data_IF_004520504837
#
_entry.id   IF_004520504837
#
_cell.length_a   1.000
_cell.length_b   1.000
_cell.length_c   1.000
_cell.angle_alpha   90.00
_cell.angle_beta   90.00
_cell.angle_gamma   90.00
#
_symmetry.space_group_name_H-M   'P 1'
#
loop_
_entity.id
_entity.type
_entity.pdbx_description
1 polymer ?
#
# COMPACT_ATOMS: atom_id res chain seq x y z
N UNK A 1 55.15 -0.45 -44.99
CA UNK A 1 56.20 1.31 -44.48
C UNK A 1 56.36 1.28 -42.89
N UNK A 2 57.67 0.52 -42.65
CA UNK A 2 58.54 1.50 -41.98
C UNK A 2 58.21 2.52 -41.35
N UNK A 3 58.69 2.73 -40.02
CA UNK A 3 60.11 2.66 -39.74
C UNK A 3 60.42 2.58 -38.65
N UNK A 4 61.48 1.41 -38.00
CA UNK A 4 62.53 1.07 -37.10
C UNK A 4 62.70 2.75 -36.58
N UNK A 5 63.40 2.87 -35.15
CA UNK A 5 65.17 2.47 -34.69
C UNK A 5 65.20 3.30 -33.09
N UNK A 6 65.84 2.61 -33.04
CA UNK A 6 67.24 2.94 -32.10
C UNK A 6 67.05 3.61 -30.63
N UNK A 7 67.59 3.51 -29.34
CA UNK A 7 68.61 3.02 -28.91
C UNK A 7 68.49 2.60 -27.85
N UNK A 8 69.98 1.58 -27.40
CA UNK A 8 70.20 0.66 -26.28
C UNK A 8 71.71 1.92 -25.48
N UNK A 9 71.12 1.81 -24.34
CA UNK A 9 72.51 1.71 -23.65
C UNK A 9 72.44 1.18 -21.91
N UNK A 10 73.69 0.41 -22.04
CA UNK A 10 73.77 -0.55 -21.26
C UNK A 10 74.78 -0.30 -20.09
N UNK A 11 74.99 -0.66 -19.52
CA UNK A 11 75.82 -1.22 -18.00
C UNK A 11 75.96 -0.48 -16.81
N UNK A 12 76.12 -0.46 -15.58
CA UNK A 12 76.94 -1.68 -14.84
C UNK A 12 76.24 -2.19 -13.72
N UNK A 13 76.87 -3.43 -13.64
CA UNK A 13 76.41 -4.29 -12.11
C UNK A 13 77.96 -4.44 -11.58
N UNK A 14 78.43 -4.80 -10.09
CA UNK A 14 77.50 -5.28 -8.99
C UNK A 14 77.45 -4.91 -7.82
N UNK A 15 77.19 -5.65 -7.00
CA UNK A 15 77.86 -6.34 -5.18
C UNK A 15 77.29 -7.09 -4.76
N UNK A 16 77.19 -8.59 -4.69
CA UNK A 16 76.96 -9.17 -3.54
C UNK A 16 75.73 -9.37 -2.56
N UNK A 17 74.73 -10.25 -2.66
CA UNK A 17 74.94 -11.73 -1.78
C UNK A 17 74.95 -11.85 -0.40
N UNK A 18 73.71 -11.99 -0.01
CA UNK A 18 73.66 -13.17 1.29
C UNK A 18 72.69 -13.97 1.32
N UNK A 19 72.91 -15.16 1.19
CA UNK A 19 71.95 -16.11 1.40
C UNK A 19 71.28 -16.68 2.89
N UNK A 20 70.24 -16.54 3.09
CA UNK A 20 69.52 -17.40 4.54
C UNK A 20 68.36 -18.18 3.53
N UNK A 21 68.53 -19.55 3.84
CA UNK A 21 67.01 -21.14 3.61
C UNK A 21 66.37 -20.96 5.17
N UNK A 22 65.52 -21.14 5.11
CA UNK A 22 64.75 -21.89 5.89
C UNK A 22 63.13 -21.61 6.49
N UNK A 23 61.86 -22.17 6.43
CA UNK A 23 61.01 -22.28 7.27
C UNK A 23 59.77 -21.42 7.06
N UNK A 24 58.79 -22.59 7.23
CA UNK A 24 57.40 -21.80 6.57
C UNK A 24 56.33 -21.50 8.19
N UNK A 25 56.21 -20.40 8.04
CA UNK A 25 54.66 -21.10 8.72
C UNK A 25 53.50 -19.96 8.31
N UNK A 26 52.31 -20.36 7.83
CA UNK A 26 50.90 -19.35 7.87
C UNK A 26 50.33 -19.17 9.12
N UNK A 27 50.07 -17.22 8.56
CA UNK A 27 48.75 -16.90 9.46
C UNK A 27 49.13 -15.87 9.84
N UNK A 28 48.77 -14.54 9.49
CA UNK A 28 48.14 -13.39 9.59
C UNK A 28 47.77 -12.44 8.78
N UNK A 29 47.06 -12.85 7.17
CA UNK A 29 46.12 -12.14 6.62
C UNK A 29 44.95 -12.21 8.27
N UNK A 30 45.06 -10.14 8.29
CA UNK A 30 44.21 -10.08 9.21
C UNK A 30 42.56 -9.74 8.02
N UNK A 31 41.97 -10.97 8.43
CA UNK A 31 40.76 -10.99 7.88
C UNK A 31 40.10 -9.48 8.53
N UNK A 32 39.44 -8.61 7.93
CA UNK A 32 38.56 -7.41 8.00
C UNK A 32 37.48 -8.66 7.68
N UNK A 33 36.50 -8.79 8.58
CA UNK A 33 35.45 -9.54 8.19
C UNK A 33 34.64 -8.37 7.69
N UNK A 34 34.44 -8.50 6.43
CA UNK A 34 33.35 -7.65 5.93
C UNK A 34 32.06 -8.06 6.63
N UNK A 35 31.28 -7.18 7.38
CA UNK A 35 30.01 -7.17 8.08
C UNK A 35 29.48 -7.55 6.42
N UNK A 36 28.99 -9.03 6.28
CA UNK A 36 28.81 -9.40 5.43
C UNK A 36 26.88 -8.87 5.30
N UNK A 37 26.54 -8.17 5.46
CA UNK A 37 25.12 -7.56 5.39
C UNK A 37 24.83 -7.38 3.89
N UNK A 38 23.95 -8.44 3.39
CA UNK A 38 24.01 -8.23 1.87
C UNK A 38 23.72 -6.99 1.58
N UNK A 39 23.90 -6.36 0.35
CA UNK A 39 23.49 -5.43 -0.49
C UNK A 39 21.81 -5.32 -0.64
N UNK A 40 21.14 -3.96 -0.32
CA UNK A 40 20.08 -3.44 -0.11
C UNK A 40 19.45 -4.29 -1.49
N UNK A 41 20.05 -3.43 -2.57
CA UNK A 41 19.19 -3.79 -3.78
C UNK A 41 18.27 -3.27 -4.33
N UNK A 42 17.57 -3.40 -4.80
CA UNK A 42 16.26 -3.04 -5.80
C UNK A 42 15.26 -3.13 -5.15
N UNK A 43 14.35 -2.75 -4.22
CA UNK A 43 12.66 -2.80 -3.84
C UNK A 43 11.86 -2.31 -4.55
N UNK A 44 10.80 -3.56 -4.86
CA UNK A 44 10.16 -3.24 -6.05
C UNK A 44 8.17 -3.32 -4.89
N UNK A 45 8.23 -2.04 -4.69
CA UNK A 45 6.55 -1.54 -3.84
C UNK A 45 5.45 -1.49 -4.52
N UNK A 46 4.60 -1.97 -4.85
CA UNK A 46 3.22 -1.98 -5.56
C UNK A 46 2.83 -0.81 -5.10
N UNK A 47 1.70 0.11 -5.81
CA UNK A 47 1.00 1.15 -5.24
C UNK A 47 0.42 1.06 -6.30
N UNK A 48 -1.11 0.90 -5.35
CA UNK A 48 -2.41 0.51 -4.94
C UNK A 48 -3.21 2.62 -5.29
N UNK A 49 -4.00 2.53 -5.78
CA UNK A 49 -4.14 3.84 -6.15
C UNK A 49 -5.48 4.33 -5.36
N UNK A 50 -5.02 4.96 -4.15
CA UNK A 50 -5.41 5.70 -3.31
C UNK A 50 -4.21 6.39 -2.78
N UNK A 51 -4.84 7.74 -1.73
CA UNK A 51 -3.52 8.50 -1.39
C UNK A 51 -2.71 7.65 -0.12
N UNK A 52 -3.77 7.16 0.85
CA UNK A 52 -3.19 6.10 2.08
C UNK A 52 -2.35 5.18 1.71
N UNK A 53 -2.34 4.56 0.62
CA UNK A 53 -1.44 3.62 0.28
C UNK A 53 0.26 3.97 0.18
N UNK A 54 -0.19 5.32 -0.65
CA UNK A 54 0.96 6.32 -0.90
C UNK A 54 1.69 6.51 -0.14
N UNK A 55 1.44 6.96 1.00
CA UNK A 55 1.75 7.16 2.22
C UNK A 55 2.29 5.71 3.02
N UNK A 56 1.95 4.86 2.93
CA UNK A 56 2.16 3.56 3.65
C UNK A 56 3.70 3.06 2.17
N UNK A 57 3.16 3.04 1.31
CA UNK A 57 4.26 3.02 0.20
C UNK A 57 6.01 3.76 0.41
N UNK A 58 5.73 5.21 0.41
CA UNK A 58 6.57 5.96 0.70
C UNK A 58 7.42 6.39 1.70
N UNK A 59 6.72 6.11 2.93
CA UNK A 59 7.06 5.88 4.06
C UNK A 59 8.57 5.35 4.26
N UNK A 60 7.65 3.88 3.52
CA UNK A 60 8.61 2.94 3.98
C UNK A 60 9.79 2.66 2.82
N UNK A 61 9.38 3.42 1.96
CA UNK A 61 10.82 3.23 0.95
C UNK A 61 11.54 4.49 1.09
N UNK A 62 11.30 5.71 1.80
CA UNK A 62 12.01 6.93 2.38
C UNK A 62 13.32 6.23 3.12
N UNK A 63 12.81 5.38 4.21
CA UNK A 63 13.46 4.53 5.26
C UNK A 63 14.53 3.32 4.73
N UNK A 64 13.79 2.74 3.37
CA UNK A 64 14.80 2.09 2.98
C UNK A 64 15.98 3.33 1.73
N UNK A 65 15.81 4.00 1.35
CA UNK A 65 16.61 4.40 0.76
C UNK A 65 17.41 5.57 1.88
N UNK A 66 17.31 6.03 3.13
CA UNK A 66 18.07 6.52 3.74
C UNK A 66 18.79 5.66 4.74
N UNK A 67 18.40 4.91 5.57
CA UNK A 67 18.73 4.53 6.26
C UNK A 67 19.46 2.85 5.90
N UNK A 68 18.80 2.40 4.91
CA UNK A 68 19.27 1.04 4.41
C UNK A 68 20.18 1.20 3.31
N UNK A 69 19.93 2.02 2.48
CA UNK A 69 21.20 2.49 1.32
C UNK A 69 20.30 1.55 0.07
N UNK A 70 18.39 1.15 0.00
CA UNK A 70 18.31 0.61 -0.63
C UNK A 70 18.05 1.42 -1.99
N UNK A 71 17.98 0.72 -3.25
CA UNK A 71 17.23 1.44 -4.58
C UNK A 71 15.78 1.06 -4.47
N UNK A 72 14.72 2.26 -4.64
CA UNK A 72 13.45 1.54 -4.51
C UNK A 72 12.54 2.24 -5.60
N UNK A 73 11.87 0.61 -6.20
CA UNK A 73 10.90 1.77 -7.02
C UNK A 73 9.47 1.16 -7.25
N UNK A 74 8.61 1.89 -7.20
CA UNK A 74 7.30 2.46 -7.06
C UNK A 74 6.48 1.90 -8.64
N UNK A 75 5.52 0.56 -8.41
CA UNK A 75 4.76 0.22 -9.58
C UNK A 75 3.20 1.01 -9.51
N UNK A 76 2.82 1.52 -9.98
CA UNK A 76 0.98 1.74 -9.90
C UNK A 76 0.38 0.53 -10.64
N UNK A 77 -0.01 0.09 -9.73
CA UNK A 77 -0.76 -1.04 -9.94
C UNK A 77 -2.38 -1.53 -9.10
N UNK A 78 -3.21 -2.56 -10.29
CA UNK A 78 -4.47 -2.61 -9.09
C UNK A 78 -4.12 -3.52 -8.16
N UNK A 79 -4.78 -3.59 -7.25
CA UNK A 79 -4.53 -4.24 -5.77
C UNK A 79 -4.43 -6.25 -6.75
N UNK A 80 -5.53 -6.47 -6.92
CA UNK A 80 -5.17 -8.08 -7.72
C UNK A 80 -3.94 -8.26 -8.69
N UNK A 81 -4.06 -6.99 -9.74
CA UNK A 81 -2.79 -7.18 -10.51
C UNK A 81 -1.27 -7.05 -9.68
N UNK A 82 -1.30 -6.85 -8.68
CA UNK A 82 0.35 -6.54 -7.90
C UNK A 82 0.32 -8.23 -7.78
N UNK A 83 -0.56 -8.75 -7.39
CA UNK A 83 -0.03 -9.99 -6.49
C UNK A 83 0.66 -11.30 -7.68
N UNK A 84 0.07 -10.53 -8.88
CA UNK A 84 0.37 -11.07 -10.48
C UNK A 84 2.08 -10.94 -10.56
N UNK A 85 2.59 -9.75 -9.87
CA UNK A 85 3.78 -9.53 -9.68
C UNK A 85 5.02 -10.57 -9.06
N UNK A 86 4.50 -10.98 -7.91
CA UNK A 86 5.02 -11.73 -6.87
C UNK A 86 6.28 -13.08 -7.56
N UNK A 87 5.28 -13.93 -8.53
CA UNK A 87 5.82 -14.76 -9.00
C UNK A 87 6.86 -14.29 -9.79
N UNK A 88 7.53 -13.71 -10.69
CA UNK A 88 8.27 -12.61 -11.39
C UNK A 88 9.22 -12.00 -11.24
N UNK A 89 9.24 -11.23 -9.54
CA UNK A 89 9.67 -10.11 -8.96
C UNK A 89 9.88 -9.08 -9.53
N UNK A 90 8.54 -8.94 -10.20
CA UNK A 90 8.06 -7.33 -10.66
C UNK A 90 7.77 -6.71 -9.25
N UNK A 91 6.78 -7.71 -8.64
CA UNK A 91 6.17 -7.15 -7.12
C UNK A 91 7.03 -7.49 -6.18
N UNK A 92 7.62 -7.13 -5.19
CA UNK A 92 8.27 -7.69 -4.06
C UNK A 92 7.49 -7.28 -3.24
N UNK A 93 6.65 -6.00 -2.74
CA UNK A 93 5.68 -6.24 -1.48
C UNK A 93 4.76 -5.07 -2.11
N UNK A 94 3.55 -5.56 -1.61
CA UNK A 94 2.29 -5.23 -1.56
C UNK A 94 2.04 -4.76 0.60
N UNK A 95 2.32 -3.41 0.46
CA UNK A 95 2.02 -2.88 1.82
C UNK A 95 0.69 -2.82 2.78
N UNK A 96 -0.91 -2.60 1.88
CA UNK A 96 -1.51 -2.53 2.49
C UNK A 96 -2.66 -3.20 1.90
N UNK A 97 -2.36 -4.38 2.20
CA UNK A 97 -3.75 -5.37 2.02
C UNK A 97 -5.27 -5.65 2.45
N UNK A 98 -6.54 -4.85 1.69
CA UNK A 98 -7.44 -5.20 2.01
C UNK A 98 -8.54 -6.44 1.82
N UNK A 99 -7.65 -7.47 2.44
CA UNK A 99 -8.17 -8.99 2.52
C UNK A 99 -8.58 -8.95 1.12
N UNK A 100 -8.23 -10.42 1.04
CA UNK A 100 -8.25 -11.40 -0.23
C UNK A 100 -8.09 -12.48 -0.17
N UNK A 101 -8.91 -13.47 0.19
CA UNK A 101 -8.98 -14.70 0.66
C UNK A 101 -8.64 -15.63 -0.71
N UNK A 102 -9.47 -15.31 -1.51
CA UNK A 102 -8.76 -15.76 -3.00
C UNK A 102 -7.39 -16.16 -3.16
N UNK A 103 -7.03 -14.61 -3.10
CA UNK A 103 -5.40 -14.60 -3.61
C UNK A 103 -4.54 -15.35 -2.69
N UNK A 104 -4.88 -14.81 -1.54
CA UNK A 104 -4.15 -15.68 -0.47
C UNK A 104 -3.95 -17.15 -0.62
N UNK A 105 -4.95 -17.70 -0.71
CA UNK A 105 -4.85 -19.23 -1.23
C UNK A 105 -4.20 -19.43 -2.38
N UNK A 106 -4.38 -18.69 -3.46
CA UNK A 106 -3.63 -19.22 -4.74
C UNK A 106 -2.29 -18.91 -4.50
N UNK A 107 -1.82 -17.61 -4.09
CA UNK A 107 0.01 -17.49 -4.27
C UNK A 107 0.23 -17.76 -2.73
N UNK A 108 -0.70 -18.02 -1.69
CA UNK A 108 0.34 -18.11 -0.39
C UNK A 108 0.52 -19.56 -0.23
N UNK A 109 -0.84 -19.90 -0.32
CA UNK A 109 -1.11 -21.54 -0.28
C UNK A 109 -0.66 -22.49 -1.11
N UNK A 110 -1.01 -22.44 -2.79
CA UNK A 110 -1.32 -23.09 -3.33
C UNK A 110 0.33 -22.90 -4.73
N UNK A 111 0.25 -21.46 -4.93
CA UNK A 111 1.73 -21.40 -5.74
C UNK A 111 3.18 -21.12 -4.99
N UNK A 112 2.65 -20.59 -3.28
CA UNK A 112 3.70 -20.58 -2.66
C UNK A 112 4.70 -19.04 -3.03
N UNK A 113 4.64 -18.32 -4.09
CA UNK A 113 4.88 -16.97 -4.57
C UNK A 113 5.29 -15.90 -3.51
N UNK A 114 3.89 -16.14 -2.74
CA UNK A 114 3.97 -14.86 -1.51
C UNK A 114 4.05 -15.09 -0.55
N UNK A 115 4.21 -14.84 0.94
CA UNK A 115 3.95 -14.56 1.96
C UNK A 115 4.00 -13.75 2.50
N UNK A 116 2.82 -13.57 3.80
CA UNK A 116 2.26 -13.11 4.89
C UNK A 116 3.77 -12.27 5.54
N UNK A 117 3.74 -11.09 5.50
CA UNK A 117 5.08 -10.04 5.96
C UNK A 117 4.24 -9.57 7.49
N UNK A 118 3.09 -9.77 7.73
CA UNK A 118 1.97 -9.63 9.63
C UNK A 118 1.69 -8.15 9.12
N UNK A 119 0.61 -7.77 10.18
CA UNK A 119 -0.13 -6.66 10.07
C UNK A 119 0.75 -5.33 9.43
N UNK A 120 0.24 -4.53 9.02
CA UNK A 120 0.38 -2.84 8.47
C UNK A 120 0.34 -2.15 9.71
N UNK A 121 -0.68 -2.69 10.31
CA UNK A 121 -0.95 -1.66 11.96
C UNK A 121 -2.16 -0.62 11.53
N UNK A 122 -2.46 -0.44 10.64
CA UNK A 122 -3.65 0.06 10.34
C UNK A 122 -4.73 -0.66 10.08
N UNK A 123 -6.14 -0.17 11.03
CA UNK A 123 -7.65 -0.70 10.95
C UNK A 123 -7.70 -0.28 10.04
N UNK A 124 -8.64 -1.26 8.87
CA UNK A 124 -9.79 -0.75 7.88
C UNK A 124 -11.19 -1.21 7.81
N UNK A 125 -12.12 0.31 7.94
CA UNK A 125 -13.37 0.28 7.49
C UNK A 125 -13.89 0.47 6.37
N UNK A 126 -14.79 -0.35 6.02
CA UNK A 126 -15.68 0.53 4.59
C UNK A 126 -17.23 0.38 4.70
N UNK A 127 -17.94 1.06 4.25
CA UNK A 127 -19.31 1.30 4.35
C UNK A 127 -19.66 2.07 3.17
N UNK A 128 -20.95 2.72 3.51
CA UNK A 128 -21.52 3.16 2.66
C UNK A 128 -22.06 4.44 3.78
N UNK A 129 -22.05 5.91 3.40
CA UNK A 129 -21.73 6.98 4.13
C UNK A 129 -22.77 7.85 2.73
N UNK A 130 -23.23 8.87 3.74
CA UNK A 130 -23.80 9.91 3.16
C UNK A 130 -23.27 11.68 3.58
N UNK A 131 -23.19 12.42 2.92
CA UNK A 131 -22.69 13.95 3.49
C UNK A 131 -23.49 14.28 4.82
N UNK A 132 -22.53 14.74 5.18
CA UNK A 132 -23.32 15.67 6.61
C UNK A 132 -24.51 15.80 6.92
N UNK A 133 -24.80 17.19 5.72
CA UNK A 133 -25.92 17.91 5.44
C UNK A 133 -27.17 16.82 5.30
N UNK A 134 -26.85 15.51 4.59
CA UNK A 134 -27.87 14.73 4.59
C UNK A 134 -28.72 14.31 5.84
N UNK A 135 -27.72 13.66 6.06
CA UNK A 135 -28.05 13.42 7.68
C UNK A 135 -28.66 14.42 8.62
N UNK A 136 -28.19 15.43 8.77
CA UNK A 136 -28.95 16.85 9.03
C UNK A 136 -30.82 16.24 9.23
N UNK A 137 -30.33 16.38 7.52
CA UNK A 137 -32.04 16.76 6.72
C UNK A 137 -33.26 15.76 6.85
N UNK A 138 -32.05 14.61 6.56
CA UNK A 138 -32.94 13.18 7.10
C UNK A 138 -31.98 12.00 7.67
N UNK A 139 -32.42 12.56 9.27
CA UNK A 139 -31.71 11.88 9.95
C UNK A 139 -31.65 10.11 10.34
N UNK A 140 -32.86 10.01 9.29
CA UNK A 140 -33.46 8.31 9.45
C UNK A 140 -32.65 7.78 7.84
N UNK A 141 -32.01 8.27 7.18
CA UNK A 141 -31.04 7.79 6.05
C UNK A 141 -29.92 7.40 6.57
N UNK A 142 -29.78 6.96 7.78
CA UNK A 142 -28.37 6.55 8.29
C UNK A 142 -28.80 5.24 8.50
N UNK A 143 -29.97 4.84 8.49
CA UNK A 143 -30.56 3.23 8.72
C UNK A 143 -31.06 2.58 7.19
N UNK A 144 -29.92 1.57 6.74
CA UNK A 144 -30.04 0.93 4.96
C UNK A 144 -31.63 0.80 4.90
N UNK A 145 -32.77 0.54 6.17
CA UNK A 145 -33.89 -0.12 5.92
C UNK A 145 -34.87 1.09 5.63
N UNK A 146 -34.32 2.35 5.54
CA UNK A 146 -35.24 3.60 4.90
C UNK A 146 -34.36 3.99 3.68
N UNK A 147 -33.41 3.36 3.11
CA UNK A 147 -33.01 3.62 1.82
C UNK A 147 -33.91 4.38 0.80
N UNK A 148 -34.64 2.74 0.46
CA UNK A 148 -35.53 2.96 -0.42
C UNK A 148 -36.67 4.13 -0.28
N UNK A 149 -36.99 4.67 1.36
CA UNK A 149 -37.67 5.72 1.25
C UNK A 149 -37.01 6.77 0.35
N UNK A 150 -36.01 7.16 0.60
CA UNK A 150 -35.57 7.87 -0.75
C UNK A 150 -34.32 7.86 -1.65
N UNK A 151 -34.79 6.64 -2.46
CA UNK A 151 -34.09 6.17 -3.27
C UNK A 151 -34.88 7.35 -4.85
N UNK A 152 -35.76 7.79 -4.72
CA UNK A 152 -36.16 9.10 -6.27
C UNK A 152 -34.86 10.18 -6.04
N UNK A 153 -34.43 10.86 -4.68
CA UNK A 153 -33.84 11.21 -4.78
C UNK A 153 -32.23 11.24 -4.82
N UNK A 154 -31.53 9.98 -5.35
CA UNK A 154 -30.48 10.03 -5.68
C UNK A 154 -30.40 9.42 -7.04
N UNK A 155 -31.77 9.75 -7.92
CA UNK A 155 -31.86 9.32 -9.37
C UNK A 155 -30.81 10.14 -10.06
N UNK A 156 -29.69 9.48 -11.26
CA UNK A 156 -28.85 9.92 -11.85
C UNK A 156 -29.66 9.60 -13.47
N UNK A 157 -28.63 9.80 -14.78
CA UNK A 157 -29.04 8.90 -16.20
C UNK A 157 -28.48 7.84 -15.70
N UNK A 158 -27.37 7.34 -14.74
CA UNK A 158 -26.70 6.54 -14.74
C UNK A 158 -27.46 5.08 -14.76
N UNK A 159 -28.22 5.80 -13.10
CA UNK A 159 -28.94 5.04 -12.33
C UNK A 159 -30.09 4.60 -13.16
N UNK A 160 -30.73 5.36 -13.91
CA UNK A 160 -32.08 5.50 -14.76
C UNK A 160 -33.00 5.36 -13.51
N UNK A 161 -34.20 4.98 -13.99
CA UNK A 161 -35.24 4.73 -12.36
C UNK A 161 -35.11 4.03 -11.28
N UNK A 162 -33.83 3.95 -10.95
CA UNK A 162 -33.46 3.71 -9.26
C UNK A 162 -32.37 4.71 -8.71
N UNK A 163 -31.97 4.48 -7.29
CA UNK A 163 -31.05 5.49 -6.90
C UNK A 163 -30.01 4.86 -7.12
N UNK A 164 -28.52 5.75 -6.74
CA UNK A 164 -27.41 5.80 -7.47
C UNK A 164 -26.88 5.19 -6.13
N UNK A 165 -26.20 4.10 -5.65
CA UNK A 165 -25.10 4.32 -4.90
C UNK A 165 -23.78 4.48 -5.81
N UNK A 166 -23.30 5.39 -5.61
CA UNK A 166 -21.56 5.69 -5.56
C UNK A 166 -20.32 5.00 -5.35
N UNK A 167 -20.00 3.97 -6.25
CA UNK A 167 -19.14 3.24 -5.42
C UNK A 167 -17.82 3.67 -6.16
N UNK A 168 -16.60 3.48 -6.05
CA UNK A 168 -14.70 3.31 -6.05
C UNK A 168 -14.50 3.19 -7.62
N UNK A 169 -13.29 2.88 -7.32
CA UNK A 169 -12.24 2.47 -8.92
C UNK A 169 -13.02 1.13 -8.77
N UNK A 170 -13.48 0.84 -9.70
CA UNK A 170 -13.73 -1.14 -10.02
C UNK A 170 -13.01 -2.20 -9.43
N UNK A 171 -11.73 -1.88 -8.95
CA UNK A 171 -10.42 -2.77 -8.33
C UNK A 171 -10.39 -2.67 -6.97
N UNK A 172 -11.29 -1.87 -6.60
CA UNK A 172 -11.36 -2.05 -4.55
C UNK A 172 -12.23 -3.17 -4.57
N UNK A 173 -11.98 -3.43 -3.19
CA UNK A 173 -12.63 -4.36 -2.82
C UNK A 173 -14.24 -3.83 -2.04
N UNK A 174 -15.15 -4.58 -2.29
CA UNK A 174 -16.38 -4.08 -2.93
C UNK A 174 -17.64 -5.24 -2.49
N UNK A 175 -18.39 -5.21 -1.95
CA UNK A 175 -19.53 -6.44 -1.92
C UNK A 175 -20.90 -5.41 -2.61
N UNK A 176 -21.00 -4.37 -2.74
CA UNK A 176 -22.09 -3.16 -2.96
C UNK A 176 -23.31 -3.56 -4.42
N UNK A 177 -22.58 -4.03 -5.19
CA UNK A 177 -23.43 -4.89 -5.84
C UNK A 177 -24.76 -5.91 -4.88
N UNK A 178 -24.16 -6.71 -4.91
CA UNK A 178 -24.36 -8.10 -3.71
C UNK A 178 -25.69 -7.25 -2.65
N UNK A 179 -25.11 -6.10 -1.97
CA UNK A 179 -25.36 -5.92 -0.97
C UNK A 179 -26.82 -5.21 -1.44
N UNK A 180 -26.43 -4.70 -2.26
CA UNK A 180 -27.96 -3.47 -3.19
C UNK A 180 -28.98 -4.52 -3.43
N UNK A 181 -28.33 -5.89 -4.46
CA UNK A 181 -29.43 -6.62 -4.75
C UNK A 181 -30.13 -7.52 -3.10
N UNK A 182 -29.43 -7.59 -2.59
CA UNK A 182 -29.62 -8.89 -0.81
C UNK A 182 -30.68 -8.43 0.27
N UNK A 183 -30.33 -6.63 0.24
CA UNK A 183 -30.69 -6.12 0.62
C UNK A 183 -32.37 -5.47 0.49
N UNK A 184 -32.87 -6.13 -0.79
CA UNK A 184 -34.19 -5.37 -1.75
C UNK A 184 -33.69 -4.05 -1.87
N UNK A 185 -32.26 -3.53 -2.13
CA UNK A 185 -32.74 -1.85 -2.21
C UNK A 185 -32.99 -1.15 -4.07
N UNK A 186 -33.41 -0.19 -3.76
CA UNK A 186 -34.40 0.43 -5.22
C UNK A 186 -33.08 0.88 -5.52
N UNK A 187 -31.88 0.41 -5.84
CA UNK A 187 -30.31 1.62 -6.05
C UNK A 187 -29.74 0.79 -7.05
N UNK A 188 -29.08 1.38 -8.31
CA UNK A 188 -27.87 0.84 -8.81
C UNK A 188 -26.48 1.22 -8.58
N UNK A 189 -25.60 0.30 -8.60
CA UNK A 189 -24.21 0.66 -8.07
C UNK A 189 -23.66 1.43 -9.57
N UNK A 190 -22.78 2.69 -8.98
CA UNK A 190 -22.44 3.25 -10.30
C UNK A 190 -20.59 3.81 -10.08
N UNK A 191 -19.85 3.57 -10.35
CA UNK A 191 -18.47 3.35 -10.43
C UNK A 191 -18.16 4.66 -10.62
N UNK A 192 -17.23 5.79 -9.26
CA UNK A 192 -17.18 6.61 -9.76
C UNK A 192 -15.82 6.95 -10.57
N UNK A 193 -14.76 5.46 -10.68
CA UNK A 193 -13.45 5.18 -11.27
C UNK A 193 -12.26 5.38 -10.56
N UNK A 194 -12.76 6.80 -9.05
CA UNK A 194 -11.12 6.87 -8.36
C UNK A 194 -11.50 7.26 -7.05
N UNK A 195 -10.86 7.09 -5.76
CA UNK A 195 -10.57 7.85 -4.61
C UNK A 195 -11.08 9.21 -5.12
N UNK A 196 -10.23 10.03 -5.99
CA UNK A 196 -10.46 11.19 -5.63
C UNK A 196 -11.86 11.65 -5.97
N UNK A 197 -12.48 11.28 -7.32
CA UNK A 197 -13.79 11.44 -8.13
C UNK A 197 -14.95 10.99 -6.95
N UNK A 198 -14.46 10.11 -5.77
CA UNK A 198 -15.44 10.03 -4.75
C UNK A 198 -15.32 11.35 -3.69
N UNK A 199 -13.99 11.41 -3.49
CA UNK A 199 -13.32 12.49 -2.41
C UNK A 199 -14.74 14.04 -2.92
N UNK A 200 -14.23 14.13 -4.99
CA UNK A 200 -15.02 14.84 -5.32
C UNK A 200 -16.49 15.40 -5.45
N UNK A 201 -17.35 13.89 -5.43
CA UNK A 201 -18.45 13.56 -5.06
C UNK A 201 -19.24 14.15 -3.87
N UNK A 202 -18.61 13.79 -2.86
CA UNK A 202 -18.85 14.02 -1.30
C UNK A 202 -18.54 15.28 -0.90
N UNK A 203 -17.49 16.03 -1.40
CA UNK A 203 -17.47 17.55 -1.82
C UNK A 203 -18.22 18.38 -1.72
N UNK A 204 -18.84 18.19 -3.24
CA UNK A 204 -20.30 18.29 -4.13
C UNK A 204 -21.32 18.65 -3.65
N UNK A 205 -21.71 17.17 -2.75
CA UNK A 205 -22.65 17.01 -2.60
C UNK A 205 -22.98 18.04 -0.94
N UNK A 206 -21.66 17.85 -0.12
CA UNK A 206 -22.27 19.05 1.19
C UNK A 206 -22.05 20.90 0.32
N UNK A 207 -21.27 20.66 -0.19
CA UNK A 207 -20.93 22.20 -1.19
C UNK A 207 -22.74 22.90 -1.41
N UNK A 208 -23.41 21.80 -2.12
CA UNK A 208 -24.40 22.35 -2.95
C UNK A 208 -25.79 21.42 -2.61
N UNK A 209 -25.72 20.76 -1.62
CA UNK A 209 -27.09 20.22 -0.97
C UNK A 209 -27.63 19.37 -2.02
N UNK A 210 -26.49 18.19 -3.18
CA UNK A 210 -26.84 17.19 -3.88
C UNK A 210 -26.92 16.20 -3.40
N UNK A 211 -28.16 15.52 -3.17
CA UNK A 211 -27.64 14.09 -2.78
C UNK A 211 -26.75 13.02 -3.24
N UNK A 212 -25.87 12.75 -2.65
CA UNK A 212 -25.32 11.68 -2.25
C UNK A 212 -25.19 10.19 -1.17
N UNK A 213 -25.21 9.21 -1.78
CA UNK A 213 -24.80 7.38 -1.28
C UNK A 213 -23.94 7.14 -1.82
N UNK A 214 -22.69 7.20 -0.89
CA UNK A 214 -21.30 6.47 -1.78
C UNK A 214 -21.00 5.37 -0.63
N UNK A 215 -19.94 4.53 -1.61
CA UNK A 215 -18.77 3.98 -0.87
C UNK A 215 -17.48 4.93 -0.12
N UNK A 216 -17.38 4.83 0.73
CA UNK A 216 -15.99 4.78 1.46
C UNK A 216 -15.34 4.10 2.48
N UNK A 217 -14.58 4.55 2.93
CA UNK A 217 -13.62 3.51 3.54
C UNK A 217 -12.72 5.02 4.78
N UNK A 218 -12.21 3.69 6.33
CA UNK A 218 -11.17 4.33 7.16
C UNK A 218 -10.15 3.16 6.91
N UNK A 219 -8.77 3.82 7.03
CA UNK A 219 -8.44 5.17 7.23
C UNK A 219 -8.47 6.05 5.70
N UNK A 220 -9.24 7.63 6.19
CA UNK A 220 -9.16 8.33 5.02
C UNK A 220 -9.06 10.00 5.44
N UNK A 221 -7.79 10.77 5.56
CA UNK A 221 -7.73 11.84 5.41
C UNK A 221 -8.79 12.51 5.22
N UNK A 222 -9.49 12.65 4.09
CA UNK A 222 -10.90 13.68 3.99
C UNK A 222 -11.57 13.57 4.85
N UNK A 223 -11.96 12.45 6.07
CA UNK A 223 -13.07 12.34 7.32
C UNK A 223 -12.64 13.08 8.00
N UNK A 224 -10.91 14.14 7.86
CA UNK A 224 -11.20 15.17 8.90
C UNK A 224 -11.36 16.69 8.59
N UNK A 225 -11.35 16.81 7.04
CA UNK A 225 -11.94 18.02 6.42
C UNK A 225 -13.81 17.31 6.42
N UNK A 226 -13.85 16.56 5.91
CA UNK A 226 -15.86 16.19 6.04
C UNK A 226 -15.79 14.92 6.41
N UNK A 227 -16.55 15.18 7.75
CA UNK A 227 -16.64 13.48 8.59
C UNK A 227 -18.06 13.38 7.98
N UNK A 228 -17.71 12.47 7.01
CA UNK A 228 -19.11 11.59 6.28
C UNK A 228 -19.89 10.81 7.47
N UNK A 229 -20.95 10.47 7.40
CA UNK A 229 -21.81 9.63 8.26
C UNK A 229 -22.13 8.20 7.51
N UNK A 230 -21.83 7.62 8.30
CA UNK A 230 -21.88 5.77 7.78
C UNK A 230 -23.39 5.59 8.09
N UNK A 231 -23.86 4.87 7.34
CA UNK A 231 -25.11 4.34 6.78
C UNK A 231 -24.73 2.74 8.05
N UNK A 232 -25.66 2.55 8.59
CA UNK A 232 -25.48 0.90 9.50
C UNK A 232 -26.17 0.36 8.69
N UNK A 233 -25.53 -0.67 8.04
CA UNK A 233 -25.66 -2.05 7.34
C UNK A 233 -26.15 -2.65 8.18
N UNK A 234 -26.85 -3.92 7.81
CA UNK A 234 -26.87 -4.96 8.74
C UNK A 234 -25.45 -5.62 9.68
N UNK A 235 -25.34 -5.78 10.59
CA UNK A 235 -23.88 -5.99 11.32
C UNK A 235 -23.09 -7.27 10.59
N UNK A 236 -21.67 -6.93 10.37
CA UNK A 236 -21.39 -8.27 9.70
C UNK A 236 -21.14 -9.75 10.91
N UNK A 237 -21.34 -10.79 10.72
CA UNK A 237 -20.94 -11.88 11.13
C UNK A 237 -19.70 -12.40 10.69
N UNK A 238 -19.35 -13.41 11.08
CA UNK A 238 -18.08 -14.22 10.37
C UNK A 238 -18.32 -15.24 9.59
N UNK A 239 -17.77 -15.19 8.41
CA UNK A 239 -18.54 -16.02 6.88
C UNK A 239 -20.41 -15.24 6.51
N UNK A 240 -20.22 -14.50 7.23
CA UNK A 240 -21.18 -13.18 5.81
C UNK A 240 -20.80 -13.23 4.50
N UNK A 241 -19.74 -12.83 4.24
CA UNK A 241 -18.60 -12.46 3.10
C UNK A 241 -18.19 -13.98 2.46
N UNK A 242 -18.38 -15.05 3.25
CA UNK A 242 -17.40 -15.93 2.48
C UNK A 242 -18.36 -16.48 1.08
N UNK A 243 -19.71 -15.89 0.69
CA UNK A 243 -20.12 -16.36 -0.99
C UNK A 243 -20.19 -14.71 -1.65
N UNK A 244 -19.48 -14.39 -2.20
CA UNK A 244 -19.82 -12.61 -2.82
C UNK A 244 -21.33 -13.03 -3.62
N UNK A 245 -21.56 -14.18 -3.43
CA UNK A 245 -23.24 -14.07 -4.61
C UNK A 245 -24.61 -13.14 -3.30
N UNK A 246 -24.03 -13.81 -2.04
CA UNK A 246 -25.22 -13.78 -1.08
C UNK A 246 -24.75 -13.08 0.54
N UNK A 247 -23.91 -11.99 0.16
CA UNK A 247 -23.72 -10.84 1.02
C UNK A 247 -24.92 -9.92 1.08
N UNK A 248 -25.01 -10.17 2.67
CA UNK A 248 -26.20 -9.23 3.00
C UNK A 248 -25.80 -8.60 4.04
N UNK A 249 -24.93 -8.20 4.64
CA UNK A 249 -24.57 -7.74 5.89
C UNK A 249 -23.01 -7.06 5.04
N UNK A 250 -22.76 -5.70 6.35
CA UNK A 250 -21.68 -4.59 6.68
C UNK A 250 -20.37 -5.08 6.26
N UNK A 251 -19.42 -4.65 6.29
CA UNK A 251 -17.77 -5.10 5.96
C UNK A 251 -17.45 -5.47 6.64
N UNK A 252 -16.57 -6.67 7.12
CA UNK A 252 -15.61 -6.59 8.58
C UNK A 252 -14.67 -5.22 8.88
N UNK A 253 -14.28 -5.19 10.31
CA UNK A 253 -13.58 -4.81 10.32
C UNK A 253 -11.84 -5.42 9.90
N UNK A 254 -10.85 -4.90 8.84
CA UNK A 254 -10.17 -5.43 8.38
C UNK A 254 -8.81 -4.97 9.12
N UNK A 255 -8.05 -6.35 9.45
CA UNK A 255 -6.62 -6.07 9.83
C UNK A 255 -5.70 -5.71 8.79
N UNK A 256 -5.05 -4.87 8.32
CA UNK A 256 -4.34 -4.62 7.51
C UNK A 256 -3.11 -5.37 7.16
N UNK A 257 -2.67 -5.82 6.61
CA UNK A 257 -1.57 -6.37 6.48
C UNK A 257 -0.64 -6.63 5.32
N UNK A 258 1.15 -6.95 5.53
CA UNK A 258 1.44 -6.90 4.31
C UNK A 258 2.13 -8.34 3.73
N UNK A 259 2.32 -8.24 2.54
CA UNK A 259 2.51 -9.20 1.91
C UNK A 259 3.63 -9.26 0.75
N UNK A 260 4.22 -10.03 0.67
CA UNK A 260 5.62 -10.02 0.11
C UNK A 260 5.82 -11.01 -0.86
N UNK A 261 6.76 -11.19 -1.80
CA UNK A 261 7.43 -12.39 -2.65
C UNK A 261 8.00 -12.89 -2.10
N UNK A 262 7.81 -14.62 -2.00
CA UNK A 262 8.70 -15.44 -1.27
C UNK A 262 10.34 -15.11 -1.45
N UNK A 263 10.47 -15.05 -2.77
CA UNK A 263 12.04 -14.22 -3.57
C UNK A 263 12.60 -13.09 -2.78
N UNK A 264 12.36 -12.28 -2.67
CA UNK A 264 12.27 -10.92 -1.92
C UNK A 264 12.54 -11.46 -0.33
N UNK A 265 11.27 -12.05 0.25
CA UNK A 265 11.48 -12.60 1.97
C UNK A 265 12.56 -13.76 2.24
N UNK A 266 13.24 -14.34 0.71
CA UNK A 266 14.35 -15.33 0.97
C UNK A 266 15.89 -14.38 0.28
N UNK A 267 15.42 -13.36 0.05
CA UNK A 267 16.32 -12.52 -0.48
C UNK A 267 17.96 -12.42 0.36
N UNK A 268 17.84 -12.35 1.46
CA UNK A 268 18.16 -11.54 2.36
C UNK A 268 19.02 -10.20 2.50
N UNK A 269 17.67 -9.13 1.68
CA UNK A 269 17.54 -7.97 1.85
C UNK A 269 17.23 -7.69 2.91
N UNK A 270 17.90 -6.11 3.42
CA UNK A 270 17.73 -6.05 5.13
C UNK A 270 16.53 -5.20 4.77
N UNK A 271 15.82 -4.69 3.45
CA UNK A 271 14.33 -4.06 3.73
C UNK A 271 13.56 -5.42 3.96
N UNK A 272 13.46 -6.42 3.31
CA UNK A 272 12.71 -7.61 4.08
C UNK A 272 11.94 -7.45 5.41
N UNK A 273 13.11 -7.40 6.12
CA UNK A 273 13.10 -7.52 7.92
C UNK A 273 12.13 -5.59 8.49
N UNK A 274 12.74 -4.57 6.96
CA UNK A 274 11.62 -3.26 7.62
C UNK A 274 10.59 -3.55 7.18
N UNK A 275 10.79 -4.11 6.21
CA UNK A 275 8.69 -3.92 5.55
C UNK A 275 8.52 -5.05 6.40
N UNK A 276 8.28 -5.78 7.36
CA UNK A 276 8.07 -6.97 8.18
C UNK A 276 7.86 -6.55 9.09
N UNK A 277 8.42 -5.62 9.89
CA UNK A 277 8.83 -4.36 11.05
C UNK A 277 7.58 -3.27 10.84
N UNK A 278 7.44 -2.77 10.08
CA UNK A 278 6.85 -1.37 9.80
C UNK A 278 5.81 -1.84 9.96
N UNK A 279 5.45 -1.14 11.39
CA UNK A 279 3.76 -0.97 12.12
C UNK A 279 3.81 0.30 12.40
N UNK A 280 2.47 1.05 12.08
CA UNK A 280 1.90 2.13 12.06
C UNK A 280 0.58 2.34 12.55
N UNK A 281 -0.16 3.39 13.04
CA UNK A 281 -1.32 4.03 13.30
C UNK A 281 -1.88 4.77 12.12
N UNK A 282 -3.38 4.37 12.15
CA UNK A 282 -3.90 4.95 11.07
C UNK A 282 -4.40 6.75 11.16
N UNK A 283 -3.70 6.94 12.27
CA UNK A 283 -3.26 8.57 12.19
C UNK A 283 -2.07 8.77 11.54
N UNK A 284 -0.82 8.12 11.64
CA UNK A 284 -0.28 8.28 11.04
C UNK A 284 0.35 8.59 9.41
N UNK A 285 -0.80 7.47 8.91
CA UNK A 285 -1.33 7.23 7.73
C UNK A 285 -2.12 8.36 7.29
N UNK A 286 -2.98 8.92 7.74
CA UNK A 286 -4.01 10.28 7.31
C UNK A 286 -2.95 11.53 7.67
N UNK A 287 -2.05 11.61 8.52
CA UNK A 287 -1.07 12.30 8.72
C UNK A 287 0.01 12.90 7.31
N UNK A 288 0.26 11.62 7.15
CA UNK A 288 1.01 11.37 5.33
C UNK A 288 0.38 11.96 4.02
N UNK A 289 -0.85 11.29 4.04
CA UNK A 289 -1.77 11.44 3.19
C UNK A 289 -1.95 13.15 3.01
N UNK A 290 -2.20 14.09 4.47
CA UNK A 290 -2.81 15.06 4.67
C UNK A 290 -1.37 16.32 3.47
N UNK A 291 -0.31 16.00 3.78
CA UNK A 291 1.11 16.23 3.87
C UNK A 291 0.93 16.15 1.96
N UNK A 292 0.17 14.82 1.20
CA UNK A 292 0.28 14.50 -0.32
C UNK A 292 -1.10 15.92 -0.90
N UNK A 293 -1.82 15.70 0.14
CA UNK A 293 -3.16 16.34 -0.58
C UNK A 293 -3.56 17.91 -0.17
N UNK A 294 -3.51 17.95 1.51
CA UNK A 294 -4.03 19.55 1.38
C UNK A 294 -2.60 20.09 1.58
N UNK A 295 -1.23 19.62 1.68
CA UNK A 295 0.12 20.39 1.76
C UNK A 295 0.76 20.46 0.55
N UNK A 296 0.27 19.60 -0.73
CA UNK A 296 0.67 19.36 -2.05
C UNK A 296 2.05 19.27 -1.89
N UNK A 297 2.29 18.50 -1.41
CA UNK A 297 3.77 17.84 -1.23
C UNK A 297 4.09 16.65 -2.00
N UNK A 298 5.21 16.78 -2.87
CA UNK A 298 4.69 15.01 -3.26
C UNK A 298 5.33 13.91 -2.55
N UNK A 299 4.51 12.38 -2.85
CA UNK A 299 4.72 11.32 -1.59
C UNK A 299 6.32 11.13 -1.15
N UNK A 300 7.26 11.67 -1.47
CA UNK A 300 8.83 11.53 -1.26
C UNK A 300 8.61 12.67 -0.07
N UNK A 301 8.17 14.02 -0.69
CA UNK A 301 8.73 15.16 0.50
C UNK A 301 8.02 15.10 1.67
N UNK A 302 6.53 14.17 1.51
CA UNK A 302 6.00 14.14 2.71
C UNK A 302 5.99 12.81 3.38
N UNK A 303 6.95 11.99 3.23
CA UNK A 303 7.85 10.72 3.43
C UNK A 303 8.76 11.51 4.52
N UNK A 304 9.55 11.93 3.64
CA UNK A 304 11.15 12.29 4.62
C UNK A 304 10.53 13.47 5.15
N UNK A 305 9.88 14.47 5.23
CA UNK A 305 9.08 15.29 6.58
C UNK A 305 8.72 13.84 7.62
N UNK A 306 7.75 13.13 7.36
CA UNK A 306 7.42 12.21 8.54
C UNK A 306 8.11 11.83 9.10
N UNK A 307 9.36 11.13 8.34
CA UNK A 307 10.36 10.51 8.86
C UNK A 307 11.47 11.01 9.72
N UNK A 308 11.61 12.26 9.41
CA UNK A 308 12.36 13.02 10.17
C UNK A 308 11.63 13.60 11.65
N UNK A 309 10.47 13.93 11.30
CA UNK A 309 9.50 14.32 12.75
C UNK A 309 9.54 12.70 13.69
N UNK A 310 9.85 11.75 12.96
CA UNK A 310 9.29 10.32 13.96
C UNK A 310 10.24 9.54 14.22
N UNK A 311 11.81 9.81 14.51
CA UNK A 311 13.11 8.83 14.30
C UNK A 311 12.48 7.61 15.25
N UNK A 312 12.13 7.57 16.70
CA UNK A 312 11.74 6.50 17.70
C UNK A 312 11.18 5.64 16.73
N UNK A 313 9.99 6.10 16.02
CA UNK A 313 9.00 4.94 15.03
C UNK A 313 9.76 4.19 14.39
N UNK A 314 10.89 4.80 13.71
CA UNK A 314 11.20 4.75 12.37
C UNK A 314 12.57 3.26 12.79
N UNK A 315 13.08 3.94 14.24
CA UNK A 315 14.36 3.05 14.53
C UNK A 315 13.41 1.78 15.15
N UNK A 316 12.56 1.28 15.70
CA UNK A 316 12.06 0.45 15.53
C UNK A 316 11.65 -0.47 14.46
N UNK A 317 11.41 -0.25 13.43
CA UNK A 317 11.44 -0.87 12.25
C UNK A 317 12.42 -1.26 11.75
N UNK A 318 14.07 -0.95 12.25
CA UNK A 318 14.94 -1.23 12.16
C UNK A 318 15.84 -2.00 12.72
N UNK A 319 15.13 -2.74 13.91
CA UNK A 319 15.51 -3.47 14.87
C UNK A 319 15.16 -4.83 14.90
#
# INVERSE_FOLDING_TARGET
MTSAKYAAMALVIPALALTACGGGDISSTSSTAADGSADCGTVNIAINQWVGYEANAHVIGTVAKEKLGCDVEYKTLKEEVAWQGFASGEVDAVVENWGHPDLVEKYITTEKTAQDAGLTGNKGVIGWYVAPWMAEKYPDIVDYKNLNKYADLFKTSESGSQGQLLDGDPSFVTNDEALVKNLDLNYKVVYAGSETALIQAFRQSEKNKTPILGYFYEPQWFLAELPLVKVDLPEYTEGCDADPATVACDYPEYELNKIVSTKFAESGSPAYDLIKNFQWTNEDQNTVAQYITEDKMTPDEAAEKWVSENPDKVEAWLS
#
